data_IF_904145473836
#
_entry.id   IF_904145473836
#
_cell.length_a   1.000
_cell.length_b   1.000
_cell.length_c   1.000
_cell.angle_alpha   90.00
_cell.angle_beta   90.00
_cell.angle_gamma   90.00
#
_symmetry.space_group_name_H-M   'P 1'
#
loop_
_entity.id
_entity.type
_entity.pdbx_description
1 polymer ?
#
# COMPACT_ATOMS: atom_id res chain seq x y z
N UNK A 1 -8.82 22.43 4.63
CA UNK A 1 -9.36 20.57 5.17
C UNK A 1 -7.49 20.85 5.05
N UNK A 2 -7.30 19.51 6.48
CA UNK A 2 -6.39 19.03 6.65
C UNK A 2 -5.95 17.39 5.97
N UNK A 3 -5.03 16.76 5.66
CA UNK A 3 -4.95 15.66 5.71
C UNK A 3 -5.09 15.13 7.00
N UNK A 4 -5.79 13.72 7.12
CA UNK A 4 -6.04 12.88 8.00
C UNK A 4 -5.10 12.13 7.52
N UNK A 5 -4.66 11.32 9.54
CA UNK A 5 -3.76 9.65 8.98
C UNK A 5 -5.38 8.38 9.20
N UNK A 6 -4.90 8.31 8.18
CA UNK A 6 -5.60 6.78 7.44
C UNK A 6 -5.89 5.59 8.79
N UNK A 7 -7.42 4.94 9.54
CA UNK A 7 -6.82 4.00 10.17
C UNK A 7 -6.12 2.62 9.32
N UNK A 8 -5.40 1.71 10.03
CA UNK A 8 -5.68 0.56 9.31
C UNK A 8 -6.05 0.14 8.75
N UNK A 9 -7.78 -0.45 10.03
CA UNK A 9 -8.37 -1.09 9.00
C UNK A 9 -9.27 -0.39 7.63
N UNK A 10 -9.63 1.02 7.45
CA UNK A 10 -9.23 1.46 6.39
C UNK A 10 -8.59 1.61 5.17
N UNK A 11 -7.16 1.45 5.80
CA UNK A 11 -5.96 0.90 4.60
C UNK A 11 -5.99 -0.55 4.17
N UNK A 12 -6.87 -1.18 4.90
CA UNK A 12 -6.57 -2.83 4.37
C UNK A 12 -8.33 -3.15 3.85
N UNK A 13 -9.25 -2.16 4.26
CA UNK A 13 -10.59 -1.89 3.04
C UNK A 13 -10.03 -1.48 1.83
N UNK A 14 -9.14 -0.79 1.59
CA UNK A 14 -9.25 0.30 0.41
C UNK A 14 -8.07 -0.78 -0.26
N UNK A 15 -7.58 -1.75 0.05
CA UNK A 15 -6.08 -2.60 -0.19
C UNK A 15 -7.13 -3.58 -1.22
N UNK A 16 -7.79 -4.11 -0.28
CA UNK A 16 -8.68 -5.40 -0.44
C UNK A 16 -9.53 -4.93 -1.43
N UNK A 17 -10.22 -3.55 -1.56
CA UNK A 17 -11.75 -3.19 -2.35
C UNK A 17 -10.36 -3.26 -3.93
N UNK A 18 -9.57 -2.84 -3.77
CA UNK A 18 -8.94 -2.68 -5.10
C UNK A 18 -8.22 -3.97 -5.72
N UNK A 19 -8.05 -4.75 -5.00
CA UNK A 19 -7.31 -6.36 -4.90
C UNK A 19 -6.30 -6.20 -5.27
N UNK A 20 -5.43 -5.41 -4.23
CA UNK A 20 -4.22 -5.37 -4.21
C UNK A 20 -3.53 -4.87 -5.88
N UNK A 21 -3.80 -3.83 -6.30
CA UNK A 21 -3.38 -3.19 -7.06
C UNK A 21 -3.40 -1.73 -7.11
N UNK A 22 -2.03 -1.24 -7.69
CA UNK A 22 -2.48 0.19 -7.79
C UNK A 22 -3.15 0.66 -8.99
N UNK A 23 -4.23 1.94 -8.75
CA UNK A 23 -5.43 2.09 -9.46
C UNK A 23 -5.32 3.16 -10.64
N UNK A 24 -3.84 3.32 -10.34
CA UNK A 24 -3.35 4.48 -12.12
C UNK A 24 -2.78 3.77 -12.94
N UNK A 25 -2.00 2.43 -12.57
CA UNK A 25 -1.14 1.72 -13.04
C UNK A 25 -0.93 0.29 -13.32
N UNK A 26 -2.35 -0.17 -12.62
CA UNK A 26 -2.86 -1.62 -12.63
C UNK A 26 -1.28 -2.60 -12.27
N UNK A 27 -0.85 -1.90 -11.79
CA UNK A 27 0.49 -3.31 -11.18
C UNK A 27 0.64 -3.48 -9.68
N UNK A 28 0.58 -5.19 -9.30
CA UNK A 28 0.31 -5.44 -8.47
C UNK A 28 1.10 -4.39 -7.17
N UNK A 29 0.86 -4.41 -5.73
CA UNK A 29 1.00 -3.45 -4.60
C UNK A 29 1.33 -4.75 -3.79
N UNK A 30 2.36 -4.41 -2.96
CA UNK A 30 2.99 -5.51 -1.42
C UNK A 30 2.35 -4.56 -0.04
N UNK A 31 2.08 -5.58 0.76
CA UNK A 31 1.89 -5.43 2.09
C UNK A 31 3.29 -5.13 2.72
N UNK A 32 3.62 -3.75 3.53
CA UNK A 32 4.98 -3.60 3.70
C UNK A 32 4.94 -4.31 4.62
N UNK A 33 4.20 -4.26 6.14
CA UNK A 33 4.32 -5.33 7.21
C UNK A 33 4.65 -6.45 7.04
N UNK A 34 4.25 -7.33 5.91
CA UNK A 34 4.64 -8.38 5.33
C UNK A 34 6.57 -8.56 5.33
N UNK A 35 6.85 -7.28 4.03
CA UNK A 35 8.17 -7.57 3.66
C UNK A 35 8.66 -7.14 4.80
N UNK A 36 8.91 -6.19 5.81
CA UNK A 36 9.42 -6.21 7.05
C UNK A 36 9.90 -7.77 7.62
N UNK A 37 8.77 -8.00 7.76
CA UNK A 37 8.76 -9.91 8.73
C UNK A 37 9.81 -10.11 7.46
N UNK A 38 9.65 -10.47 6.42
CA UNK A 38 10.53 -11.05 5.83
C UNK A 38 11.96 -11.10 5.82
N UNK A 39 12.40 -10.17 6.01
CA UNK A 39 13.47 -8.94 5.95
C UNK A 39 14.07 -9.39 7.54
N UNK A 40 13.33 -9.53 8.14
CA UNK A 40 13.82 -9.60 9.88
C UNK A 40 14.24 -11.09 10.02
N UNK A 41 13.36 -12.06 9.21
CA UNK A 41 13.52 -13.28 8.78
C UNK A 41 14.87 -14.16 8.80
N UNK A 42 14.94 -13.18 7.51
CA UNK A 42 16.16 -13.38 6.19
C UNK A 42 16.93 -12.50 5.81
N UNK A 43 17.59 -11.80 6.78
CA UNK A 43 18.14 -10.63 6.88
C UNK A 43 19.28 -10.15 6.02
N UNK A 44 19.38 -9.29 4.71
CA UNK A 44 20.32 -8.86 3.97
C UNK A 44 19.78 -9.47 1.87
N UNK A 45 18.60 -9.89 2.15
CA UNK A 45 17.97 -10.26 1.20
C UNK A 45 17.11 -9.11 0.03
N UNK A 46 17.39 -8.26 1.22
CA UNK A 46 16.71 -6.46 0.74
C UNK A 46 15.09 -6.60 0.31
N UNK A 47 14.28 -7.35 1.37
CA UNK A 47 13.40 -7.57 1.15
C UNK A 47 12.69 -5.66 1.39
N UNK A 48 13.09 -5.49 2.35
CA UNK A 48 12.80 -3.70 3.45
C UNK A 48 13.54 -3.36 3.99
N UNK A 49 13.66 -1.97 3.78
CA UNK A 49 14.26 -0.52 4.43
C UNK A 49 13.66 0.61 5.00
N UNK A 50 13.71 1.14 6.28
CA UNK A 50 13.04 1.87 6.90
C UNK A 50 13.14 3.26 5.94
N UNK A 51 13.89 3.58 4.96
CA UNK A 51 14.44 4.71 4.28
C UNK A 51 13.81 4.60 2.67
N UNK A 52 13.17 2.94 2.40
CA UNK A 52 13.02 2.55 1.34
C UNK A 52 13.68 3.51 -0.07
N UNK A 53 14.69 2.99 -0.41
CA UNK A 53 16.07 3.77 -1.58
C UNK A 53 16.42 2.39 -2.90
N UNK A 54 15.96 3.20 -3.65
CA UNK A 54 17.39 2.22 -4.66
C UNK A 54 18.42 1.54 -4.32
N UNK A 55 18.99 0.38 -4.32
CA UNK A 55 20.30 -0.06 -3.61
C UNK A 55 19.77 -0.64 -2.72
N UNK A 56 18.84 -0.87 -1.42
CA UNK A 56 18.61 -1.11 -0.72
C UNK A 56 17.34 -2.12 0.06
N UNK A 57 16.78 -1.62 -1.31
CA UNK A 57 15.89 -2.68 -1.71
C UNK A 57 15.98 -3.17 -2.98
N UNK A 58 15.06 -4.53 -3.38
CA UNK A 58 15.06 -4.77 -4.48
C UNK A 58 13.74 -3.96 -4.97
N UNK A 59 13.85 -3.73 -6.18
CA UNK A 59 12.90 -2.54 -7.48
C UNK A 59 11.57 -2.97 -7.20
N UNK A 60 11.35 -3.92 -7.29
CA UNK A 60 9.55 -4.32 -7.31
C UNK A 60 9.30 -3.65 -5.63
N UNK A 61 9.85 -4.07 -4.89
CA UNK A 61 9.43 -3.69 -3.58
C UNK A 61 9.57 -2.10 -2.95
N UNK A 62 11.03 -1.60 -3.80
CA UNK A 62 10.96 0.24 -3.62
C UNK A 62 9.86 0.99 -3.66
N UNK A 63 9.14 0.58 -5.39
CA UNK A 63 8.62 1.34 -5.79
C UNK A 63 6.68 0.38 -5.59
N UNK A 64 6.48 -0.48 -5.46
CA UNK A 64 5.48 -1.60 -5.51
C UNK A 64 4.76 -1.80 -3.98
N UNK A 65 5.09 -1.24 -3.03
CA UNK A 65 4.44 -1.04 -1.43
C UNK A 65 3.24 -0.59 -1.77
N UNK A 66 1.92 -1.11 -1.11
CA UNK A 66 1.02 -0.56 -0.70
C UNK A 66 0.77 0.79 -0.42
N UNK A 67 0.10 2.23 -0.94
CA UNK A 67 -0.26 3.21 -0.18
C UNK A 67 -1.80 3.40 -0.62
N UNK A 68 -2.19 4.62 0.02
CA UNK A 68 -3.35 4.85 0.27
C UNK A 68 -3.36 6.52 -0.35
N UNK A 69 -3.88 6.41 -1.45
CA UNK A 69 -3.72 7.85 -2.41
C UNK A 69 -5.11 8.56 -2.32
N UNK A 70 -5.40 10.42 -2.14
CA UNK A 70 -6.32 10.49 -2.45
C UNK A 70 -7.36 10.90 -3.75
N UNK A 71 -7.93 10.67 -4.54
CA UNK A 71 -8.25 10.98 -6.10
C UNK A 71 -8.33 12.09 -6.34
N UNK A 72 -9.20 13.15 -5.56
CA UNK A 72 -8.85 14.49 -5.40
C UNK A 72 -8.35 14.73 -3.94
N UNK A 73 -6.92 15.50 -4.36
CA UNK A 73 -6.12 15.78 -3.18
C UNK A 73 -7.17 16.60 -2.16
N UNK A 74 -6.97 16.95 -0.83
CA UNK A 74 -7.23 17.76 -0.08
C UNK A 74 -6.80 19.48 -0.18
N UNK A 75 -5.81 19.47 -1.01
CA UNK A 75 -5.14 20.69 -1.36
C UNK A 75 -6.07 21.41 -2.45
N UNK A 76 -7.15 20.47 -3.15
CA UNK A 76 -7.77 20.67 -4.05
C UNK A 76 -9.43 20.65 -3.76
N UNK A 77 -9.89 20.28 -2.41
CA UNK A 77 -11.00 20.45 -1.88
C UNK A 77 -11.58 18.89 -1.80
N UNK A 78 -10.73 17.90 -1.78
CA UNK A 78 -11.02 16.66 -2.00
C UNK A 78 -11.45 16.19 -0.52
N UNK A 79 -11.89 15.25 -0.24
CA UNK A 79 -12.59 14.73 1.56
C UNK A 79 -11.83 13.61 1.63
N UNK A 80 -11.48 13.62 2.88
CA UNK A 80 -10.80 12.25 3.65
C UNK A 80 -11.73 11.11 3.85
N UNK A 81 -12.33 10.20 2.61
CA UNK A 81 -13.08 9.21 2.68
C UNK A 81 -12.83 8.44 1.86
N UNK A 82 -13.38 7.07 2.42
CA UNK A 82 -12.77 5.78 1.61
C UNK A 82 -13.38 5.95 0.00
N UNK A 83 -14.64 7.07 -0.40
CA UNK A 83 -14.45 6.81 -1.80
C UNK A 83 -13.69 8.00 -2.66
N UNK A 84 -13.11 8.78 -2.21
CA UNK A 84 -12.06 9.83 -2.30
C UNK A 84 -10.54 9.01 -2.41
N UNK A 85 -10.65 7.97 -1.66
CA UNK A 85 -9.50 6.57 -1.33
C UNK A 85 -9.22 6.02 -2.46
N UNK A 86 -8.02 5.57 -3.09
CA UNK A 86 -7.52 4.18 -3.95
C UNK A 86 -6.23 3.84 -3.46
N UNK A 87 -6.61 2.79 -3.87
CA UNK A 87 -5.07 2.41 -4.02
C UNK A 87 -3.71 2.52 -4.60
N UNK A 88 -2.51 2.76 -3.98
CA UNK A 88 -1.24 3.43 -5.20
C UNK A 88 -0.14 2.81 -5.10
N UNK A 89 0.28 2.14 -5.95
CA UNK A 89 1.62 2.02 -5.63
C UNK A 89 3.01 3.26 -5.63
N UNK A 90 3.82 3.32 -4.50
CA UNK A 90 4.57 3.94 -4.18
C UNK A 90 4.85 4.89 -5.27
N UNK A 91 5.11 4.44 -6.46
CA UNK A 91 6.13 5.10 -7.42
C UNK A 91 4.74 6.13 -8.09
N UNK A 92 3.90 5.73 -7.82
CA UNK A 92 2.46 6.40 -8.40
C UNK A 92 2.07 7.73 -7.81
N UNK A 93 2.24 7.08 -6.00
CA UNK A 93 1.76 7.70 -5.18
C UNK A 93 2.58 9.21 -5.20
N UNK A 94 3.94 9.17 -5.43
CA UNK A 94 4.94 9.80 -5.44
C UNK A 94 4.92 10.86 -6.28
N UNK A 95 4.43 10.52 -7.52
CA UNK A 95 4.56 11.03 -8.51
C UNK A 95 3.24 12.53 -8.95
N UNK A 96 2.45 11.27 -8.64
CA UNK A 96 0.99 12.25 -8.83
C UNK A 96 0.51 13.23 -7.57
N UNK A 97 1.30 12.87 -6.36
CA UNK A 97 1.14 14.17 -5.28
C UNK A 97 -0.10 15.43 -5.17
N UNK A 98 0.31 16.13 -6.12
CA UNK A 98 -0.63 17.35 -6.26
C UNK A 98 -1.12 17.62 -7.45
N UNK A 99 -1.13 16.20 -8.44
CA UNK A 99 -1.92 16.62 -9.57
C UNK A 99 -3.61 16.23 -9.79
N UNK A 100 -3.80 16.81 -10.14
CA UNK A 100 -5.60 16.66 -10.72
C UNK A 100 -5.64 15.90 -11.69
N UNK A 101 -7.03 15.03 -12.24
CA UNK A 101 -7.29 14.38 -13.45
C UNK A 101 -6.76 15.46 -14.89
N UNK A 102 -7.17 17.02 -14.54
CA UNK A 102 -7.00 17.73 -15.70
C UNK A 102 -4.96 18.45 -15.98
N UNK A 103 -4.62 17.76 -14.69
CA UNK A 103 -3.16 18.70 -14.72
C UNK A 103 -2.09 17.15 -14.61
N UNK A 104 -2.65 15.66 -15.37
CA UNK A 104 -1.82 14.54 -16.12
C UNK A 104 -1.85 13.97 -14.80
N UNK A 105 -3.18 13.69 -14.14
CA UNK A 105 -3.31 12.98 -13.26
C UNK A 105 -4.29 11.69 -13.64
N UNK A 106 -4.14 10.23 -14.13
CA UNK A 106 -5.39 9.43 -15.09
C UNK A 106 -6.13 9.34 -14.21
N UNK A 107 -7.22 9.04 -14.78
CA UNK A 107 -8.40 8.85 -13.82
C UNK A 107 -8.03 6.87 -13.16
N UNK A 108 -8.46 6.34 -12.07
CA UNK A 108 -8.40 5.56 -11.54
C UNK A 108 -8.89 4.34 -12.05
N UNK A 109 -8.32 3.31 -12.49
CA UNK A 109 -8.50 2.27 -13.19
C UNK A 109 -9.72 1.58 -12.83
N UNK A 110 -10.98 1.55 -13.14
CA UNK A 110 -12.18 1.05 -12.60
C UNK A 110 -12.82 -0.35 -11.81
N UNK A 111 -11.82 -1.10 -12.32
CA UNK A 111 -11.80 -2.62 -12.04
C UNK A 111 -11.24 -3.15 -12.45
N UNK A 112 -10.03 -4.25 -11.47
CA UNK A 112 -8.66 -5.19 -11.87
C UNK A 112 -9.03 -6.83 -10.83
N UNK A 113 -9.28 -7.49 -11.52
CA UNK A 113 -9.49 -8.53 -11.48
C UNK A 113 -8.26 -9.69 -10.94
N UNK A 114 -8.42 -10.22 -10.34
CA UNK A 114 -7.21 -10.36 -9.32
C UNK A 114 -7.14 -11.62 -7.90
N UNK A 115 -6.54 -12.33 -7.99
CA UNK A 115 -6.37 -12.89 -6.80
C UNK A 115 -5.40 -12.83 -6.17
N UNK A 116 -4.33 -12.01 -6.51
CA UNK A 116 -3.25 -11.04 -5.98
C UNK A 116 -3.49 -10.62 -4.20
N UNK A 117 -3.50 -11.10 -2.92
CA UNK A 117 -3.61 -10.57 -1.50
C UNK A 117 -2.54 -9.42 -1.20
N UNK A 118 -1.58 -9.62 -1.78
CA UNK A 118 -0.39 -8.31 -1.62
C UNK A 118 0.62 -9.00 -0.42
N UNK A 119 0.60 -10.47 -0.35
CA UNK A 119 1.17 -11.04 1.15
C UNK A 119 0.63 -11.04 2.21
N UNK A 120 -0.50 -10.02 2.16
CA UNK A 120 -1.30 -9.73 3.12
C UNK A 120 -1.53 -11.23 4.04
N UNK A 121 -2.09 -12.27 3.41
CA UNK A 121 -2.64 -13.58 4.16
C UNK A 121 -0.85 -14.55 5.03
N UNK A 122 0.36 -13.63 4.00
CA UNK A 122 1.64 -14.17 4.76
C UNK A 122 1.53 -13.88 6.13
N UNK A 123 1.08 -12.81 6.21
CA UNK A 123 1.54 -11.85 7.41
C UNK A 123 0.96 -12.58 8.84
N UNK A 124 -0.05 -13.06 9.05
CA UNK A 124 -0.24 -13.74 10.39
C UNK A 124 0.77 -14.71 10.74
N UNK A 125 0.53 -15.74 9.66
CA UNK A 125 1.81 -17.08 9.56
C UNK A 125 2.95 -16.70 9.94
N UNK A 126 3.64 -15.52 9.23
CA UNK A 126 5.13 -15.43 9.90
C UNK A 126 5.34 -14.69 11.43
N UNK A 127 4.21 -14.12 11.63
CA UNK A 127 4.25 -13.66 13.15
C UNK A 127 3.99 -14.64 14.12
N UNK A 128 3.39 -15.75 13.90
CA UNK A 128 2.78 -17.01 14.67
C UNK A 128 4.77 -17.22 14.37
N UNK A 129 5.02 -17.51 13.28
CA UNK A 129 6.39 -18.51 13.70
C UNK A 129 7.38 -17.75 14.03
N UNK A 130 7.85 -16.61 14.43
CA UNK A 130 8.42 -15.36 15.11
C UNK A 130 8.16 -15.21 16.35
N UNK A 131 7.10 -16.07 16.57
CA UNK A 131 6.89 -16.49 18.14
C UNK A 131 6.20 -14.82 18.51
N UNK A 132 5.93 -13.89 17.74
CA UNK A 132 5.72 -12.50 17.93
C UNK A 132 4.28 -12.29 18.29
N UNK A 133 3.92 -11.66 19.79
CA UNK A 133 2.65 -11.28 19.69
C UNK A 133 1.51 -10.58 18.53
N UNK A 134 0.51 -11.00 18.78
CA UNK A 134 -0.78 -10.57 17.45
C UNK A 134 -0.57 -8.78 17.63
N UNK A 135 -0.16 -7.95 16.49
CA UNK A 135 -0.82 -6.83 16.65
C UNK A 135 -1.78 -6.69 16.07
N UNK A 136 -1.86 -5.11 15.53
CA UNK A 136 -3.29 -4.62 15.33
C UNK A 136 -3.15 -5.22 13.46
N UNK A 137 -2.42 -5.36 13.05
CA UNK A 137 -2.63 -5.74 11.64
C UNK A 137 -2.99 -6.97 11.90
N UNK A 138 -2.34 -8.44 12.35
CA UNK A 138 -2.29 -9.39 13.06
C UNK A 138 -3.86 -9.74 13.29
N UNK A 139 -4.38 -9.34 14.06
CA UNK A 139 -6.13 -8.78 14.51
C UNK A 139 -6.49 -8.34 13.34
N UNK A 140 -6.31 -7.67 12.54
CA UNK A 140 -7.40 -7.40 11.56
C UNK A 140 -7.24 -7.94 10.10
N UNK A 141 -5.71 -8.85 9.91
CA UNK A 141 -5.95 -10.05 8.79
C UNK A 141 -6.40 -11.94 9.49
N UNK A 142 -7.02 -11.79 10.65
CA UNK A 142 -7.24 -12.67 11.11
C UNK A 142 -8.78 -13.37 11.25
#
# INVERSE_FOLDING_TARGET
>A
MNRKNIPKKDQLKIWARDNWHCRYCGKPVFFAPTLKLLEELNPGHTYYHKNGSKGKMIEPFVWGWASVDHVVPVTRGGKNDIENYVTACWKCNLSLKNKIIDSGKSEPINKIESEWDGFSGLYPILLEKIGRKKDEWALLLS
#
